data_IF_735130823981
#
_entry.id   IF_735130823981
#
_cell.length_a   1.000
_cell.length_b   1.000
_cell.length_c   1.000
_cell.angle_alpha   90.00
_cell.angle_beta   90.00
_cell.angle_gamma   90.00
#
_symmetry.space_group_name_H-M   'P 1'
#
loop_
_entity.id
_entity.type
_entity.pdbx_description
1 polymer ?
#
# COMPACT_ATOMS: atom_id res chain seq x y z
N UNK A 1 3.58 -10.72 10.64
CA UNK A 1 3.69 -8.91 10.69
C UNK A 1 2.53 -8.23 9.96
N UNK A 2 2.47 -7.97 8.66
CA UNK A 2 1.24 -7.86 8.14
C UNK A 2 0.13 -8.02 8.14
N UNK A 3 0.07 -9.49 8.29
CA UNK A 3 -1.55 -9.54 8.67
C UNK A 3 -2.33 -9.43 9.97
N UNK A 4 -1.18 -9.18 10.88
CA UNK A 4 -1.75 -8.24 12.88
C UNK A 4 -1.69 -7.19 12.07
N UNK A 5 -0.75 -6.56 11.45
CA UNK A 5 -0.94 -5.05 11.09
C UNK A 5 -2.62 -4.75 10.88
N UNK A 6 -2.94 -5.58 9.61
CA UNK A 6 -4.24 -5.16 8.97
C UNK A 6 -5.32 -5.58 9.78
N UNK A 7 -4.97 -6.18 10.95
CA UNK A 7 -6.29 -6.78 11.73
C UNK A 7 -6.68 -5.28 13.12
N UNK A 8 -4.84 -5.01 13.21
CA UNK A 8 -4.97 -3.59 13.70
C UNK A 8 -5.62 -2.56 13.14
N UNK A 9 -5.76 -2.10 12.00
CA UNK A 9 -5.89 -1.23 11.44
C UNK A 9 -7.75 -1.33 10.97
N UNK A 10 -8.27 -2.50 10.87
CA UNK A 10 -9.42 -2.70 10.91
C UNK A 10 -10.21 -2.91 11.92
N UNK A 11 -9.79 -2.89 13.21
CA UNK A 11 -10.41 -2.75 14.65
C UNK A 11 -10.07 -1.28 14.90
N UNK A 12 -9.06 -0.50 14.34
CA UNK A 12 -9.12 1.02 15.06
C UNK A 12 -9.95 1.95 14.20
N UNK A 13 -9.89 1.53 12.74
CA UNK A 13 -10.87 2.58 11.41
C UNK A 13 -11.46 1.11 11.00
N UNK A 14 -13.03 0.84 11.44
CA UNK A 14 -13.59 0.38 10.86
C UNK A 14 -14.06 0.75 9.48
N UNK A 15 -14.15 1.74 9.11
CA UNK A 15 -14.78 1.96 7.46
C UNK A 15 -13.33 2.53 7.09
N UNK A 16 -12.34 2.62 7.16
CA UNK A 16 -11.34 2.80 6.53
C UNK A 16 -10.96 1.11 5.66
N UNK A 17 -10.70 1.34 4.17
CA UNK A 17 -10.85 0.48 3.21
C UNK A 17 -9.13 -0.18 2.88
N UNK A 18 -8.77 -1.51 3.64
CA UNK A 18 -7.73 -1.55 4.13
C UNK A 18 -7.63 -3.25 3.73
N UNK A 19 -6.67 -3.61 2.57
CA UNK A 19 -6.48 -5.06 2.15
C UNK A 19 -5.08 -5.68 2.80
N UNK A 20 -4.87 -6.88 3.21
CA UNK A 20 -3.61 -7.44 3.82
C UNK A 20 -3.73 -8.38 4.36
N UNK A 21 -2.33 -9.47 4.24
CA UNK A 21 -0.99 -8.96 3.46
C UNK A 21 -2.10 -9.04 1.94
N UNK A 22 -1.40 -8.59 0.94
CA UNK A 22 -1.60 -8.31 -0.52
C UNK A 22 -0.20 -8.68 -1.16
N UNK A 23 -0.22 -8.87 -2.00
CA UNK A 23 1.25 -8.77 -3.30
C UNK A 23 1.11 -7.74 -4.14
N UNK A 24 1.69 -6.77 -4.79
CA UNK A 24 2.11 -6.01 -5.74
C UNK A 24 0.66 -6.01 -6.85
N UNK A 25 1.00 -6.70 -7.22
CA UNK A 25 0.28 -7.34 -8.68
C UNK A 25 -1.08 -7.44 -8.49
N UNK A 26 -1.84 -8.00 -7.02
CA UNK A 26 -3.25 -8.55 -7.02
C UNK A 26 -3.99 -6.45 -6.47
N UNK A 27 -3.11 -5.87 -5.64
CA UNK A 27 -2.91 -4.32 -5.46
C UNK A 27 -2.88 -3.56 -7.01
N UNK A 28 -2.28 -3.73 -7.59
CA UNK A 28 -2.83 -2.83 -8.55
C UNK A 28 -3.69 -3.08 -9.56
N UNK A 29 -3.36 -4.39 -10.38
CA UNK A 29 -3.82 -5.03 -11.45
C UNK A 29 -5.16 -5.60 -11.11
N UNK A 30 -6.47 -4.78 -11.93
CA UNK A 30 -8.04 -5.19 -11.75
C UNK A 30 -7.87 -7.03 -12.19
N UNK A 31 -7.27 -7.18 -13.23
CA UNK A 31 -7.24 -8.63 -13.48
C UNK A 31 -6.54 -10.03 -12.50
N UNK A 32 -5.41 -9.39 -12.08
CA UNK A 32 -4.76 -10.65 -11.14
C UNK A 32 -5.71 -10.70 -9.93
N UNK A 33 -6.21 -8.95 -9.73
CA UNK A 33 -7.45 -8.90 -8.10
C UNK A 33 -8.24 -9.61 -8.68
N UNK A 34 -9.19 -9.89 -9.49
CA UNK A 34 -10.40 -10.70 -9.63
C UNK A 34 -10.08 -11.89 -9.29
N UNK A 35 -8.83 -12.36 -9.97
CA UNK A 35 -8.41 -14.17 -9.73
C UNK A 35 -8.04 -14.36 -8.24
N UNK A 36 -7.08 -13.31 -7.88
CA UNK A 36 -6.61 -14.15 -6.35
C UNK A 36 -7.73 -13.41 -4.93
N UNK A 37 -8.26 -12.40 -5.31
CA UNK A 37 -8.91 -11.50 -4.58
C UNK A 37 -10.35 -10.59 -4.55
N UNK A 38 -11.36 -11.55 -5.54
CA UNK A 38 -12.68 -11.04 -6.05
C UNK A 38 -13.60 -10.42 -4.85
N UNK A 39 -13.37 -10.71 -3.97
CA UNK A 39 -14.54 -9.90 -2.87
C UNK A 39 -13.82 -8.72 -2.64
N UNK A 40 -12.66 -7.92 -2.71
CA UNK A 40 -11.67 -7.48 -2.36
C UNK A 40 -12.19 -6.00 -2.71
N UNK A 41 -12.79 -4.95 -2.37
CA UNK A 41 -13.13 -3.81 -2.34
C UNK A 41 -11.92 -2.89 -3.14
N UNK A 42 -10.50 -3.31 -2.63
CA UNK A 42 -9.04 -2.26 -2.22
C UNK A 42 -8.14 -3.14 -3.54
N UNK A 43 -8.01 -4.63 -3.53
CA UNK A 43 -7.54 -5.40 -4.44
C UNK A 43 -7.33 -4.61 -6.02
N UNK A 44 -7.17 -4.70 -7.05
CA UNK A 44 -6.72 -3.75 -8.76
C UNK A 44 -6.72 -2.40 -8.31
N UNK A 45 -7.10 -2.20 -7.37
CA UNK A 45 -7.28 -0.48 -6.98
C UNK A 45 -6.93 0.35 -6.09
N UNK A 46 -5.93 -0.25 -5.40
CA UNK A 46 -4.92 0.48 -4.46
C UNK A 46 -4.13 1.22 -5.18
N UNK A 47 -4.83 2.41 -3.99
CA UNK A 47 -3.70 3.94 -4.67
C UNK A 47 -3.12 4.00 -3.39
N UNK A 48 -3.23 3.64 -2.24
CA UNK A 48 -1.84 3.53 -1.07
C UNK A 48 -1.52 2.39 -0.49
N UNK A 49 0.04 2.40 -0.89
CA UNK A 49 0.58 0.82 -0.65
C UNK A 49 1.29 1.31 0.83
N UNK A 50 1.26 0.01 1.50
CA UNK A 50 2.52 0.55 2.77
C UNK A 50 2.90 -0.66 2.93
N UNK A 51 4.05 -0.82 2.97
CA UNK A 51 5.42 -1.84 2.26
C UNK A 51 5.53 -2.43 3.93
N UNK A 52 6.22 -3.33 3.95
CA UNK A 52 6.19 -4.15 5.70
C UNK A 52 7.53 -3.64 6.27
N UNK A 53 8.59 -3.01 5.22
CA UNK A 53 9.74 -2.25 6.36
C UNK A 53 10.60 -1.54 5.40
N UNK A 54 11.18 -0.56 5.57
CA UNK A 54 12.42 0.37 5.70
C UNK A 54 12.97 0.28 3.22
N UNK A 55 13.23 -0.99 3.67
CA UNK A 55 14.27 -1.45 2.97
C UNK A 55 13.48 -2.27 1.65
N UNK A 56 12.21 -2.40 1.76
CA UNK A 56 11.20 -2.67 0.58
C UNK A 56 10.28 -1.71 0.28
N UNK A 57 10.27 -0.52 1.22
CA UNK A 57 9.61 0.85 0.74
C UNK A 57 10.97 1.66 -0.55
N UNK A 58 11.98 1.69 0.18
CA UNK A 58 13.01 2.59 -0.21
C UNK A 58 13.24 1.94 -1.54
N UNK A 59 13.70 0.42 -1.80
CA UNK A 59 14.12 -0.14 -2.98
C UNK A 59 12.71 -0.02 -4.08
N UNK A 60 11.76 0.06 -3.63
CA UNK A 60 10.82 -0.22 -4.56
C UNK A 60 9.99 1.27 -5.11
N UNK A 61 10.23 2.32 -4.37
CA UNK A 61 9.54 3.46 -4.92
C UNK A 61 10.82 3.79 -5.81
N UNK A 62 12.68 3.63 -5.86
CA UNK A 62 13.37 4.62 -6.41
C UNK A 62 12.97 3.30 -7.34
N UNK A 63 12.62 2.20 -7.62
CA UNK A 63 12.45 1.42 -8.88
C UNK A 63 11.57 1.85 -9.54
N UNK A 64 10.38 2.10 -9.24
CA UNK A 64 9.02 2.62 -10.04
C UNK A 64 9.45 4.10 -10.49
N UNK A 65 10.08 4.54 -9.69
CA UNK A 65 10.75 6.18 -10.08
C UNK A 65 11.65 6.11 -11.43
N UNK A 66 12.57 5.19 -11.20
CA UNK A 66 13.95 5.28 -12.34
C UNK A 66 13.64 4.37 -13.29
N UNK A 67 12.15 3.22 -13.45
CA UNK A 67 11.84 2.37 -14.45
C UNK A 67 10.95 2.76 -15.30
N UNK A 68 10.06 3.43 -14.58
CA UNK A 68 8.55 3.92 -15.24
C UNK A 68 8.17 5.16 -15.22
N UNK A 69 9.93 6.08 -15.53
CA UNK A 69 10.20 7.43 -15.53
C UNK A 69 8.80 7.99 -14.17
N UNK A 70 8.58 7.89 -13.49
CA UNK A 70 7.57 8.33 -12.58
C UNK A 70 7.80 9.29 -11.66
N UNK A 71 7.31 10.28 -11.62
CA UNK A 71 7.84 11.63 -10.44
C UNK A 71 7.90 10.90 -9.17
N UNK A 72 8.40 11.15 -8.23
CA UNK A 72 8.68 10.85 -6.55
C UNK A 72 8.87 12.12 -6.31
N UNK A 73 7.99 12.36 -5.04
CA UNK A 73 7.85 13.82 -4.31
C UNK A 73 8.27 12.71 -2.92
N UNK A 74 9.02 13.77 -2.06
CA UNK A 74 9.32 13.62 -0.62
C UNK A 74 10.73 13.75 -0.04
N UNK A 75 10.67 13.00 0.54
CA UNK A 75 10.27 12.48 1.85
C UNK A 75 9.45 13.64 2.41
N UNK A 76 7.89 13.45 2.48
CA UNK A 76 7.00 13.86 3.44
C UNK A 76 6.76 13.49 4.90
N UNK A 77 6.53 14.22 5.94
CA UNK A 77 6.88 13.59 7.00
C UNK A 77 5.17 13.83 7.54
N UNK A 78 4.99 12.57 8.43
CA UNK A 78 3.32 12.51 9.04
C UNK A 78 3.30 12.16 9.87
N UNK A 79 2.24 12.38 11.18
CA UNK A 79 1.60 12.03 12.69
C UNK A 79 2.24 12.58 13.34
N UNK A 80 2.92 14.30 12.95
CA UNK A 80 3.47 15.27 14.12
C UNK A 80 2.26 15.90 14.37
N UNK A 81 2.33 16.84 15.78
CA UNK A 81 1.00 17.97 16.32
C UNK A 81 1.10 18.98 15.30
N UNK A 82 2.41 19.28 14.61
CA UNK A 82 2.31 20.48 13.70
C UNK A 82 3.30 20.23 12.50
N UNK A 83 2.85 20.84 11.46
CA UNK A 83 4.00 20.76 10.28
C UNK A 83 4.97 20.76 10.14
N UNK A 84 6.11 20.46 9.65
CA UNK A 84 7.61 20.83 9.49
C UNK A 84 8.22 20.79 8.21
#
# INVERSE_FOLDING_TARGET
>A
KVRKATDLVRSREPGLLVEGPIQYDAAVEPSVARTKMPDSLVAGHATVLIFPDLNTGNNTYKAVQRSAGAIAIGPVLQGLNKPV
#
